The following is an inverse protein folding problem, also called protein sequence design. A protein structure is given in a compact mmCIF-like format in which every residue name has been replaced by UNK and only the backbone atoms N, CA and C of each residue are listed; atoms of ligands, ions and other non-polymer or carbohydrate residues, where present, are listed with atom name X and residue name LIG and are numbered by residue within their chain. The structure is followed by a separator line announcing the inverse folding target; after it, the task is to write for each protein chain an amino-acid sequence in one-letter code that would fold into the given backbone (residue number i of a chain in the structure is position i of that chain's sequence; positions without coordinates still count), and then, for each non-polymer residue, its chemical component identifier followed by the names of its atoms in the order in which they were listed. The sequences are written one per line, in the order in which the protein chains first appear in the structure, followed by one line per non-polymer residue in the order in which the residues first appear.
data_IF_776585346544
#
_entry.id   IF_776585346544
#
_cell.length_a   1.000
_cell.length_b   1.000
_cell.length_c   1.000
_cell.angle_alpha   90.00
_cell.angle_beta   90.00
_cell.angle_gamma   90.00
#
_symmetry.space_group_name_H-M   'P 1'
#
loop_
_entity.id
_entity.type
_entity.pdbx_description
1 polymer ?
#
# COMPACT_ATOMS: atom_id res chain seq x y z
N UNK A 1 -7.99 -27.30 24.21
CA UNK A 1 -6.94 -28.11 23.28
C UNK A 1 -5.76 -28.21 24.36
N UNK A 2 -5.48 -29.86 23.89
CA UNK A 2 -4.34 -30.65 24.87
C UNK A 2 -3.26 -30.06 24.67
N UNK A 3 -3.08 -28.99 23.33
CA UNK A 3 -1.41 -28.31 23.68
C UNK A 3 -1.11 -27.19 24.32
N UNK A 4 -1.89 -26.50 24.95
CA UNK A 4 -1.49 -25.84 26.34
C UNK A 4 -1.21 -25.82 27.41
N UNK A 5 -2.15 -27.36 27.69
CA UNK A 5 -1.61 -27.93 28.70
C UNK A 5 -0.07 -28.45 28.57
N UNK A 6 -0.11 -29.29 27.93
CA UNK A 6 1.53 -29.55 27.63
C UNK A 6 2.58 -28.71 27.38
N UNK A 7 2.08 -27.10 26.68
CA UNK A 7 3.32 -25.88 26.90
C UNK A 7 3.64 -25.58 27.86
N UNK A 8 2.55 -25.60 28.93
CA UNK A 8 2.40 -24.70 30.39
C UNK A 8 3.06 -25.93 31.20
N UNK A 9 2.93 -27.48 31.30
CA UNK A 9 3.32 -28.60 31.86
C UNK A 9 5.11 -28.43 31.65
N UNK A 10 5.42 -28.34 30.50
CA UNK A 10 7.17 -27.89 29.87
C UNK A 10 7.74 -26.87 30.35
N UNK A 11 6.83 -25.41 30.70
CA UNK A 11 7.18 -24.48 31.45
C UNK A 11 7.53 -24.57 32.41
N UNK A 12 6.53 -25.12 33.63
CA UNK A 12 6.59 -24.71 34.85
C UNK A 12 7.48 -26.35 34.99
N UNK A 13 8.15 -27.62 34.01
CA UNK A 13 9.13 -28.03 34.72
C UNK A 13 10.73 -27.40 34.20
N UNK A 14 10.78 -26.53 33.41
CA UNK A 14 12.15 -25.92 33.11
C UNK A 14 12.29 -24.79 33.82
N UNK A 15 11.31 -23.87 34.49
CA UNK A 15 11.13 -22.94 35.40
C UNK A 15 11.43 -23.18 36.68
N UNK A 16 11.10 -24.22 37.20
CA UNK A 16 11.48 -24.95 38.62
C UNK A 16 13.37 -25.98 38.19
N UNK A 17 13.19 -26.44 37.36
CA UNK A 17 14.77 -26.48 37.09
C UNK A 17 15.87 -25.87 37.19
N UNK A 18 15.76 -24.78 36.49
CA UNK A 18 16.69 -23.28 36.02
C UNK A 18 16.20 -21.80 37.24
N UNK A 19 15.12 -22.38 37.99
CA UNK A 19 14.89 -21.18 38.97
C UNK A 19 16.23 -20.67 39.56
N UNK A 20 16.29 -18.95 39.03
CA UNK A 20 17.79 -18.20 39.68
C UNK A 20 18.16 -19.11 41.38
N UNK A 21 17.10 -18.81 42.19
CA UNK A 21 17.53 -19.19 43.52
C UNK A 21 18.19 -20.34 44.21
N UNK A 22 18.01 -21.42 42.76
CA UNK A 22 18.38 -23.12 43.44
C UNK A 22 19.46 -23.57 41.98
N UNK A 23 19.75 -22.54 41.14
CA UNK A 23 20.74 -22.31 40.16
C UNK A 23 21.10 -21.40 39.58
N UNK A 24 22.57 -20.35 40.33
CA UNK A 24 22.98 -19.74 40.02
C UNK A 24 23.38 -19.31 38.62
N UNK A 25 23.43 -20.14 37.78
CA UNK A 25 24.08 -20.05 36.28
C UNK A 25 22.81 -20.55 35.25
N UNK A 26 21.67 -20.82 36.26
CA UNK A 26 20.29 -21.12 35.22
C UNK A 26 19.61 -19.99 34.90
N UNK A 27 20.15 -19.05 35.44
CA UNK A 27 19.35 -17.19 34.96
C UNK A 27 18.64 -17.10 33.76
N UNK A 28 19.79 -17.71 32.20
CA UNK A 28 19.58 -17.16 31.39
C UNK A 28 18.78 -18.41 30.63
N UNK A 29 18.78 -19.71 31.16
CA UNK A 29 17.85 -20.74 30.68
C UNK A 29 16.50 -20.35 31.43
N UNK A 30 15.94 -19.96 32.61
CA UNK A 30 15.30 -19.53 32.81
C UNK A 30 14.56 -18.25 31.81
N UNK A 31 15.30 -17.81 32.07
CA UNK A 31 14.51 -15.70 31.30
C UNK A 31 14.75 -16.22 29.60
N UNK A 32 14.95 -17.35 29.15
CA UNK A 32 14.56 -17.57 27.48
C UNK A 32 13.39 -18.68 27.60
N UNK A 33 13.02 -20.19 29.14
CA UNK A 33 12.09 -20.60 28.77
C UNK A 33 10.59 -19.89 28.88
N UNK A 34 11.13 -18.90 29.98
CA UNK A 34 9.91 -17.07 29.78
C UNK A 34 9.40 -16.92 28.65
N UNK A 35 10.65 -16.57 28.12
CA UNK A 35 10.15 -16.18 26.59
C UNK A 35 9.66 -16.89 26.04
N UNK A 36 10.29 -18.54 25.79
CA UNK A 36 9.51 -19.15 24.71
C UNK A 36 8.07 -19.38 25.16
N UNK A 37 8.03 -19.36 26.63
CA UNK A 37 6.52 -19.77 26.72
C UNK A 37 5.61 -18.56 26.27
N UNK A 38 5.77 -17.56 26.73
CA UNK A 38 5.27 -16.57 26.58
C UNK A 38 4.77 -16.49 24.85
N UNK A 39 5.69 -16.39 24.02
CA UNK A 39 5.44 -16.90 22.47
C UNK A 39 4.62 -17.99 22.22
N UNK A 40 4.74 -18.65 22.49
CA UNK A 40 3.98 -20.15 22.37
C UNK A 40 2.41 -20.19 23.21
N UNK A 41 2.43 -19.54 24.42
CA UNK A 41 1.31 -18.87 24.33
C UNK A 41 0.68 -17.69 23.70
N UNK A 42 1.17 -17.02 22.80
CA UNK A 42 1.00 -16.19 22.10
C UNK A 42 0.70 -16.40 20.81
N UNK A 43 0.66 -18.22 20.71
CA UNK A 43 0.46 -18.69 19.12
C UNK A 43 -0.91 -18.29 18.48
N UNK A 44 -2.24 -18.36 19.71
CA UNK A 44 -3.37 -17.49 19.22
C UNK A 44 -3.12 -16.17 18.30
N UNK A 45 -2.23 -15.66 18.08
CA UNK A 45 -1.77 -14.51 17.49
C UNK A 45 -1.43 -14.94 16.10
N UNK A 46 -1.12 -15.50 15.87
CA UNK A 46 -0.11 -16.89 14.90
C UNK A 46 -1.30 -17.32 14.54
N UNK A 47 -2.46 -16.61 13.53
CA UNK A 47 -3.59 -17.80 12.85
C UNK A 47 -3.50 -18.56 11.87
N UNK A 48 -3.69 -19.96 12.11
CA UNK A 48 -3.65 -20.80 11.01
C UNK A 48 -3.74 -20.21 9.45
N UNK A 49 -3.54 -19.39 9.28
CA UNK A 49 -4.12 -19.23 8.11
C UNK A 49 -2.71 -17.48 7.32
N UNK A 50 -3.00 -17.02 6.02
CA UNK A 50 -1.98 -16.02 5.76
C UNK A 50 -2.21 -14.75 7.30
N UNK A 51 -1.46 -14.49 7.68
CA UNK A 51 -1.77 -12.79 8.52
C UNK A 51 -1.32 -11.62 7.45
N UNK A 52 -2.72 -10.66 7.72
CA UNK A 52 -2.69 -9.33 6.84
C UNK A 52 -1.77 -8.43 7.06
N UNK A 53 -1.56 -8.49 8.72
CA UNK A 53 -0.08 -7.88 8.50
C UNK A 53 1.20 -8.05 8.61
N UNK A 54 1.24 -9.67 8.59
CA UNK A 54 2.70 -9.69 7.89
C UNK A 54 2.88 -9.70 6.08
N UNK A 55 1.70 -10.31 5.63
CA UNK A 55 1.58 -9.47 4.00
C UNK A 55 2.06 -8.10 4.01
N UNK A 56 1.30 -7.41 4.17
CA UNK A 56 1.46 -6.09 4.12
C UNK A 56 3.05 -5.71 4.23
N UNK A 57 3.80 -5.97 5.62
CA UNK A 57 5.27 -6.05 5.71
C UNK A 57 5.70 -6.46 4.54
N UNK A 58 5.46 -7.88 4.53
CA UNK A 58 6.21 -8.25 3.26
C UNK A 58 6.41 -7.66 2.12
N UNK A 59 5.15 -7.12 1.69
CA UNK A 59 4.80 -6.31 0.49
C UNK A 59 5.30 -5.05 0.51
N UNK A 60 5.60 -4.00 1.46
CA UNK A 60 6.73 -2.99 2.06
C UNK A 60 7.60 -3.04 1.77
N UNK A 61 8.63 -4.02 2.13
CA UNK A 61 9.47 -4.51 2.94
C UNK A 61 10.12 -4.83 0.96
N UNK A 62 9.43 -5.36 0.06
CA UNK A 62 10.03 -5.55 -1.38
C UNK A 62 10.16 -4.49 -1.54
N UNK A 63 8.51 -3.15 -1.84
CA UNK A 63 8.80 -1.59 -2.25
C UNK A 63 9.99 -1.18 -1.74
N UNK A 64 10.67 -0.95 -0.20
CA UNK A 64 11.50 -0.72 -0.14
C UNK A 64 12.69 -1.09 -1.13
N UNK A 65 13.22 -2.28 -1.58
CA UNK A 65 14.11 -3.00 -1.77
C UNK A 65 14.54 -2.64 -3.10
N UNK A 66 13.11 -2.51 -3.82
CA UNK A 66 12.88 -1.94 -5.44
C UNK A 66 12.96 -0.66 -5.38
N UNK A 67 12.67 -0.18 -4.80
CA UNK A 67 13.09 1.65 -4.61
C UNK A 67 14.44 2.08 -5.01
N UNK A 68 15.42 1.60 -3.51
CA UNK A 68 16.39 1.34 -2.99
C UNK A 68 17.64 0.92 -4.40
N UNK A 69 17.03 -0.23 -4.57
CA UNK A 69 18.09 -1.25 -5.51
C UNK A 69 17.68 -1.36 -7.16
N UNK A 70 16.45 -0.44 -7.48
CA UNK A 70 16.06 -1.06 -9.12
C UNK A 70 17.50 -1.12 -9.84
N UNK A 71 18.49 -0.10 -9.58
CA UNK A 71 18.98 -0.90 -11.00
C UNK A 71 20.20 -2.00 -10.59
N UNK A 72 20.14 -2.92 -9.27
CA UNK A 72 20.84 -4.24 -9.39
C UNK A 72 19.56 -5.07 -10.00
N UNK A 73 17.99 -4.83 -9.68
CA UNK A 73 17.18 -5.44 -9.60
C UNK A 73 16.73 -5.59 -11.14
N UNK A 74 16.58 -4.55 -12.23
CA UNK A 74 16.22 -4.49 -13.38
C UNK A 74 16.78 -5.05 -14.40
N UNK A 75 17.76 -6.61 -14.15
CA UNK A 75 18.06 -7.71 -14.86
C UNK A 75 17.06 -8.56 -14.53
N UNK A 76 16.39 -8.39 -13.60
CA UNK A 76 15.28 -10.08 -13.25
C UNK A 76 13.59 -9.48 -13.18
N UNK A 77 13.14 -10.50 -12.99
CA UNK A 77 11.68 -10.42 -13.38
C UNK A 77 11.10 -10.32 -12.06
N UNK A 78 10.56 -9.87 -11.66
CA UNK A 78 9.70 -10.10 -9.98
C UNK A 78 8.64 -11.02 -10.18
N UNK A 79 9.27 -12.29 -9.70
CA UNK A 79 8.18 -13.02 -9.44
C UNK A 79 7.49 -13.25 -8.73
N UNK A 80 6.92 -12.53 -7.72
CA UNK A 80 5.83 -12.39 -7.44
C UNK A 80 4.30 -11.78 -7.87
N UNK A 81 4.61 -11.53 -9.12
CA UNK A 81 3.30 -11.01 -9.66
C UNK A 81 2.14 -11.66 -9.35
N UNK A 82 1.99 -13.22 -9.63
CA UNK A 82 0.83 -14.20 -9.85
C UNK A 82 0.59 -13.96 -8.39
N UNK A 83 1.01 -14.03 -7.34
CA UNK A 83 0.52 -13.48 -5.83
C UNK A 83 0.25 -12.46 -5.53
N UNK A 84 0.71 -11.26 -6.10
CA UNK A 84 0.27 -9.57 -6.59
C UNK A 84 -0.86 -9.25 -6.93
N UNK A 85 -1.17 -9.85 -8.03
CA UNK A 85 -2.75 -9.64 -8.91
C UNK A 85 -3.30 -9.92 -8.84
N UNK A 86 -3.46 -11.44 -7.26
CA UNK A 86 -4.29 -12.02 -6.81
C UNK A 86 -4.70 -10.92 -5.73
N UNK A 87 -3.74 -11.07 -5.07
CA UNK A 87 -3.80 -9.51 -3.61
C UNK A 87 -4.67 -8.76 -4.24
N UNK A 88 -4.31 -7.96 -5.13
CA UNK A 88 -4.68 -6.81 -5.64
C UNK A 88 -6.52 -6.85 -5.99
N UNK A 89 -6.85 -8.38 -6.39
CA UNK A 89 -8.35 -8.59 -7.07
C UNK A 89 -8.72 -8.87 -5.75
N UNK A 90 -8.49 -9.92 -4.75
CA UNK A 90 -9.22 -9.94 -3.50
C UNK A 90 -9.60 -9.10 -2.73
N UNK A 91 -8.47 -7.60 -2.42
CA UNK A 91 -8.70 -6.69 -1.60
C UNK A 91 -10.10 -5.62 -2.50
N UNK A 92 -9.68 -6.03 -4.08
CA UNK A 92 -10.37 -4.96 -4.54
C UNK A 92 -12.22 -5.41 -4.74
N UNK A 93 -12.04 -6.65 -4.42
CA UNK A 93 -13.38 -7.20 -4.37
C UNK A 93 -14.06 -7.38 -2.69
N UNK A 94 -13.27 -7.30 -1.64
CA UNK A 94 -13.65 -6.90 -0.24
C UNK A 94 -14.44 -5.87 0.04
N UNK A 95 -15.67 -6.22 -0.32
CA UNK A 95 -17.21 -5.09 0.00
C UNK A 95 -16.88 -4.68 1.66
N UNK A 96 -16.23 -5.09 2.16
CA UNK A 96 -16.07 -5.12 3.61
C UNK A 96 -15.06 -3.70 4.33
N UNK A 97 -13.77 -4.23 3.49
CA UNK A 97 -12.74 -3.47 3.16
C UNK A 97 -13.07 -2.07 3.03
N UNK A 98 -14.24 -1.71 2.35
CA UNK A 98 -14.83 -0.09 1.10
C UNK A 98 -15.48 0.28 2.53
N UNK A 99 -16.19 -0.52 2.98
CA UNK A 99 -17.11 0.16 3.96
C UNK A 99 -16.64 0.37 5.10
N UNK A 100 -15.68 -0.03 5.83
CA UNK A 100 -14.30 0.64 6.63
C UNK A 100 -13.98 1.97 6.30
N UNK A 101 -13.09 1.90 4.59
CA UNK A 101 -12.72 3.08 4.51
C UNK A 101 -13.19 4.39 4.44
N UNK A 102 -15.15 4.19 3.91
CA UNK A 102 -15.90 5.17 4.16
C UNK A 102 -16.31 5.48 5.37
N UNK A 103 -15.89 4.61 6.60
CA UNK A 103 -16.58 4.89 8.31
C UNK A 103 -15.18 5.46 8.79
N UNK A 104 -13.80 5.49 8.62
CA UNK A 104 -12.72 5.63 9.41
C UNK A 104 -11.50 6.91 8.79
N UNK A 105 -11.32 7.83 9.89
CA UNK A 105 -10.44 8.92 9.60
C UNK A 105 -9.22 8.29 9.97
N UNK A 106 -8.92 6.92 10.63
CA UNK A 106 -6.77 7.54 10.54
C UNK A 106 -6.01 5.67 9.76
N UNK A 107 -5.64 5.85 9.28
CA UNK A 107 -5.14 4.47 8.39
C UNK A 107 -3.59 4.33 8.25
N UNK A 108 -3.02 4.94 9.06
CA UNK A 108 -1.61 4.96 9.76
C UNK A 108 -1.59 3.56 10.09
N UNK A 109 0.03 3.30 9.67
CA UNK A 109 0.33 1.94 10.51
C UNK A 109 0.21 2.16 12.05
N UNK A 110 -0.11 1.19 12.76
CA UNK A 110 -0.02 1.35 14.30
C UNK A 110 1.26 1.86 14.75
N UNK A 111 2.07 2.99 15.22
CA UNK A 111 3.27 2.81 15.99
C UNK A 111 3.10 2.16 17.05
N UNK A 112 4.58 1.74 17.56
CA UNK A 112 4.61 0.91 18.87
C UNK A 112 4.71 2.06 19.47
N UNK A 113 4.12 2.46 20.82
CA UNK A 113 4.11 3.60 21.89
C UNK A 113 5.12 2.36 22.92
N UNK A 114 5.87 4.10 23.05
CA UNK A 114 6.95 3.47 24.55
C UNK A 114 6.49 3.00 25.56
N UNK A 115 6.97 1.47 26.12
CA UNK A 115 5.84 0.68 26.93
C UNK A 115 5.61 1.64 28.43
N UNK A 116 4.41 2.18 28.46
CA UNK A 116 4.17 2.41 30.19
C UNK A 116 3.32 1.34 30.62
N UNK A 117 4.09 0.48 31.84
CA UNK A 117 4.21 -0.51 32.35
C UNK A 117 2.57 0.02 33.22
N UNK A 118 1.71 -1.58 33.09
CA UNK A 118 0.68 -2.22 33.53
C UNK A 118 -0.92 -2.38 33.17
N UNK A 119 -1.21 -3.81 32.97
CA UNK A 119 -2.37 -4.16 33.33
C UNK A 119 -3.33 -4.13 32.25
N UNK A 120 -3.65 -4.60 31.30
CA UNK A 120 -5.04 -4.98 31.23
C UNK A 120 -4.28 -6.23 29.57
N UNK A 121 -4.53 -7.38 29.35
CA UNK A 121 -3.95 -8.05 28.60
C UNK A 121 -5.08 -8.24 27.22
N UNK A 122 -6.79 -7.83 28.00
CA UNK A 122 -7.91 -7.44 27.08
C UNK A 122 -7.54 -6.17 26.48
N UNK A 123 -6.89 -5.24 26.55
CA UNK A 123 -6.40 -3.80 25.58
C UNK A 123 -5.60 -4.28 24.54
N UNK A 124 -4.55 -4.89 24.54
CA UNK A 124 -4.07 -5.31 23.71
C UNK A 124 -4.41 -6.55 22.69
N UNK A 125 -5.01 -7.06 22.95
CA UNK A 125 -5.37 -7.84 22.37
C UNK A 125 -6.31 -7.13 20.69
N UNK A 126 -7.55 -6.93 21.43
CA UNK A 126 -8.28 -5.70 20.22
C UNK A 126 -7.24 -4.48 19.96
N UNK A 127 -6.30 -4.14 20.73
CA UNK A 127 -5.53 -3.31 20.01
C UNK A 127 -5.20 -3.55 18.31
N UNK A 128 -4.58 -5.10 18.54
CA UNK A 128 -3.71 -5.88 17.70
C UNK A 128 -4.57 -6.53 17.06
N UNK A 129 -5.75 -7.00 17.35
CA UNK A 129 -6.86 -7.22 16.34
C UNK A 129 -7.40 -5.73 15.29
N UNK A 130 -7.23 -4.86 15.70
CA UNK A 130 -7.45 -3.61 14.96
C UNK A 130 -5.94 -3.10 14.23
N UNK A 131 -4.99 -3.23 14.85
CA UNK A 131 -4.05 -3.20 13.66
C UNK A 131 -4.07 -4.12 12.49
N UNK A 132 -4.44 -5.64 12.64
CA UNK A 132 -4.61 -6.55 11.81
C UNK A 132 -5.56 -6.38 10.72
N UNK A 133 -6.85 -5.17 11.31
CA UNK A 133 -7.92 -5.27 10.62
C UNK A 133 -7.99 -3.55 9.74
N UNK A 134 -7.07 -2.91 9.87
CA UNK A 134 -6.54 -1.90 10.18
C UNK A 134 -5.78 -1.65 8.35
N UNK A 135 -5.17 -2.91 8.41
CA UNK A 135 -4.07 -3.44 7.33
C UNK A 135 -4.59 -3.12 5.97
N UNK A 136 -4.31 -1.77 5.03
CA UNK A 136 -4.88 -2.00 3.96
C UNK A 136 -3.52 -2.57 2.96
N UNK A 137 -4.17 -3.57 3.02
CA UNK A 137 -3.20 -4.51 1.53
C UNK A 137 -3.35 -3.95 0.46
N UNK A 138 -4.02 -3.55 0.00
CA UNK A 138 -4.26 -2.60 -0.99
C UNK A 138 -3.23 -1.83 -1.81
N UNK A 139 -2.85 -0.95 -0.26
CA UNK A 139 -2.33 0.52 -1.01
C UNK A 139 -0.78 -0.65 -1.15
N UNK A 140 -0.12 -1.38 0.01
CA UNK A 140 0.99 -1.68 -0.18
C UNK A 140 1.34 -2.35 -1.47
N UNK A 141 0.34 -3.41 -2.03
CA UNK A 141 0.31 -4.04 -3.14
C UNK A 141 0.00 -3.06 -4.79
N UNK A 142 -0.82 -2.25 -4.56
CA UNK A 142 -0.28 -1.13 -5.44
C UNK A 142 0.86 -0.13 -5.68
N UNK A 143 1.51 0.06 -4.12
CA UNK A 143 2.93 0.57 -3.81
C UNK A 143 3.71 -0.49 -4.57
N UNK A 144 4.08 -1.94 -4.22
CA UNK A 144 4.98 -2.82 -5.24
C UNK A 144 4.34 -2.82 -6.73
N UNK A 145 3.79 -2.89 -6.98
CA UNK A 145 2.80 -3.01 -8.36
C UNK A 145 4.12 -1.60 -9.15
N UNK A 146 3.57 -0.47 -8.75
CA UNK A 146 4.31 0.39 -8.73
C UNK A 146 6.18 0.42 -8.81
N UNK A 147 6.60 -0.11 -7.94
CA UNK A 147 8.03 0.18 -7.30
C UNK A 147 8.63 -0.96 -8.41
N UNK A 148 8.20 -1.95 -8.74
CA UNK A 148 8.33 -3.39 -9.81
C UNK A 148 8.69 -2.94 -11.15
N UNK A 149 7.80 -2.18 -11.61
CA UNK A 149 7.14 -1.70 -12.72
C UNK A 149 7.86 -0.61 -13.29
N UNK A 150 8.48 0.48 -12.23
CA UNK A 150 9.36 1.48 -12.95
C UNK A 150 10.60 0.94 -12.58
N UNK A 151 11.01 -0.69 -12.37
CA UNK A 151 12.14 -1.10 -12.23
C UNK A 151 13.02 -1.34 -13.66
N UNK A 152 11.88 -2.41 -14.13
CA UNK A 152 12.69 -2.98 -15.53
C UNK A 152 11.36 -2.85 -16.94
N UNK A 153 11.40 -3.07 -17.77
CA UNK A 153 10.86 -3.55 -19.09
C UNK A 153 10.07 -4.98 -18.61
N UNK A 154 10.94 -5.63 -18.32
CA UNK A 154 10.74 -6.75 -18.24
C UNK A 154 9.61 -7.11 -16.96
N UNK A 155 9.48 -5.73 -16.06
CA UNK A 155 8.36 -6.06 -15.01
C UNK A 155 7.10 -5.62 -15.47
N UNK A 156 7.15 -4.72 -16.45
CA UNK A 156 5.93 -3.98 -16.61
C UNK A 156 5.33 -5.26 -17.88
N UNK A 157 6.01 -5.46 -18.62
CA UNK A 157 5.82 -6.77 -19.50
C UNK A 157 4.92 -8.22 -18.85
N UNK A 158 5.52 -8.56 -17.38
CA UNK A 158 5.08 -8.88 -16.67
C UNK A 158 3.81 -9.31 -16.01
N UNK A 159 3.92 -7.84 -15.54
CA UNK A 159 2.85 -7.52 -14.99
C UNK A 159 1.51 -7.63 -16.10
N UNK A 160 1.74 -7.40 -16.98
CA UNK A 160 0.83 -7.19 -18.20
C UNK A 160 0.37 -8.61 -18.27
N UNK A 161 1.01 -9.42 -18.46
CA UNK A 161 1.23 -11.23 -18.46
C UNK A 161 0.32 -11.76 -17.79
N UNK A 162 0.46 -11.47 -16.56
CA UNK A 162 -0.32 -11.74 -15.75
C UNK A 162 -1.94 -10.80 -15.42
N UNK A 163 -1.95 -10.16 -15.96
CA UNK A 163 -3.32 -9.49 -16.20
C UNK A 163 -3.44 -8.74 -15.08
N UNK A 164 -2.48 -7.96 -14.85
CA UNK A 164 -2.01 -7.15 -13.55
C UNK A 164 -2.49 -5.19 -13.89
N UNK A 165 -2.83 -5.30 -15.05
CA UNK A 165 -3.20 -4.07 -15.57
C UNK A 165 -4.62 -3.71 -15.57
N UNK A 166 -5.41 -4.96 -16.11
CA UNK A 166 -6.86 -5.29 -15.52
C UNK A 166 -7.16 -4.75 -14.09
N UNK A 167 -6.15 -5.76 -13.31
CA UNK A 167 -7.08 -5.78 -11.84
C UNK A 167 -6.84 -4.62 -11.21
N UNK A 168 -5.40 -3.95 -11.74
CA UNK A 168 -5.48 -2.21 -11.38
C UNK A 168 -6.53 -1.43 -12.08
N UNK A 169 -7.24 -1.64 -13.06
CA UNK A 169 -8.22 -1.01 -13.50
C UNK A 169 -9.67 -1.30 -12.38
N UNK A 170 -9.62 -2.10 -12.12
CA UNK A 170 -10.59 -2.56 -11.28
C UNK A 170 -10.92 -2.09 -9.89
N UNK A 171 -9.58 -1.80 -9.46
CA UNK A 171 -8.93 -1.01 -8.36
C UNK A 171 -9.19 0.23 -8.11
N UNK A 172 -8.66 0.61 -9.36
CA UNK A 172 -9.13 2.72 -9.58
C UNK A 172 -10.39 2.56 -9.88
N UNK A 173 -11.31 1.77 -10.78
CA UNK A 173 -12.75 2.04 -10.82
C UNK A 173 -13.68 2.18 -9.32
N UNK A 174 -12.88 1.17 -8.39
CA UNK A 174 -13.77 1.10 -6.71
C UNK A 174 -13.02 2.24 -6.03
N UNK A 175 -12.07 2.17 -5.90
CA UNK A 175 -10.94 3.50 -5.43
C UNK A 175 -11.57 4.86 -5.70
N UNK A 176 -11.69 5.57 -6.47
CA UNK A 176 -11.64 6.49 -7.61
C UNK A 176 -13.06 7.46 -6.92
N UNK A 177 -14.57 6.69 -7.11
CA UNK A 177 -16.08 7.08 -7.01
C UNK A 177 -16.05 7.54 -5.06
N UNK A 178 -14.49 6.51 -4.42
CA UNK A 178 -15.11 7.04 -2.86
C UNK A 178 -13.79 8.29 -2.62
N UNK A 179 -13.13 8.89 -3.71
CA UNK A 179 -12.37 10.33 -3.62
C UNK A 179 -13.48 11.88 -2.97
N UNK A 180 -13.46 12.18 -2.69
CA UNK A 180 -14.51 13.75 -2.22
C UNK A 180 -13.04 14.53 -2.49
N UNK A 181 -14.16 15.65 -3.16
CA UNK A 181 -13.03 17.21 -3.46
C UNK A 181 -13.22 18.02 -1.85
N UNK A 182 -13.79 17.73 -0.99
CA UNK A 182 -13.78 18.95 0.17
C UNK A 182 -13.26 17.61 1.04
N UNK A 183 -13.50 16.24 1.72
CA UNK A 183 -13.06 15.53 2.76
C UNK A 183 -11.74 14.89 2.18
N UNK A 184 -11.15 14.46 1.20
CA UNK A 184 -9.88 13.48 0.65
C UNK A 184 -8.85 13.86 1.78
N UNK A 185 -7.97 13.36 2.22
CA UNK A 185 -6.87 13.62 2.51
C UNK A 185 -5.39 12.47 1.73
N UNK A 186 -4.37 13.33 1.61
CA UNK A 186 -2.97 12.74 0.91
C UNK A 186 -2.88 11.24 2.07
N UNK A 187 -2.94 11.12 3.14
CA UNK A 187 -2.81 9.79 3.46
C UNK A 187 -3.97 8.61 3.35
N UNK A 188 -5.11 9.12 2.64
CA UNK A 188 -6.22 8.23 2.64
C UNK A 188 -5.58 6.92 1.65
N UNK A 189 -6.39 5.80 2.35
CA UNK A 189 -6.19 4.68 1.65
C UNK A 189 -6.60 4.68 -0.22
N UNK A 190 -7.75 5.01 -0.39
CA UNK A 190 -7.76 5.51 -2.07
C UNK A 190 -7.21 6.08 -2.35
N UNK A 191 -6.69 7.50 -1.67
CA UNK A 191 -6.03 8.14 -2.44
C UNK A 191 -4.65 7.61 -2.65
N UNK A 192 -4.23 7.37 -2.11
CA UNK A 192 -2.83 6.31 -2.14
C UNK A 192 -2.98 5.39 -2.86
N UNK A 193 -3.89 4.82 -3.28
CA UNK A 193 -4.08 3.23 -3.95
C UNK A 193 -4.54 4.13 -5.49
N UNK A 194 -5.02 4.88 -5.29
CA UNK A 194 -5.11 5.84 -7.34
C UNK A 194 -3.74 6.68 -7.94
N UNK A 195 -3.40 6.98 -6.32
CA UNK A 195 -1.66 7.92 -6.70
C UNK A 195 -0.75 6.29 -7.05
N UNK A 196 -0.27 5.45 -6.57
CA UNK A 196 0.37 4.39 -7.60
C UNK A 196 -0.70 3.52 -8.69
N UNK A 197 -1.69 3.68 -8.59
CA UNK A 197 -2.05 3.01 -9.90
C UNK A 197 -1.20 3.80 -11.28
N UNK A 198 -1.96 5.39 -10.65
CA UNK A 198 -1.74 6.53 -11.52
C UNK A 198 0.08 6.20 -12.04
N UNK A 199 0.75 5.75 -11.05
CA UNK A 199 2.26 5.63 -11.61
C UNK A 199 2.88 4.75 -12.05
N UNK A 200 2.12 3.47 -11.97
CA UNK A 200 2.19 2.33 -12.67
C UNK A 200 2.13 2.83 -14.13
N UNK A 201 0.22 3.10 -13.92
CA UNK A 201 0.16 3.27 -15.79
C UNK A 201 1.29 4.41 -16.88
N UNK A 202 1.87 5.29 -15.66
CA UNK A 202 2.62 5.79 -16.67
C UNK A 202 3.74 5.79 -16.53
N UNK A 203 4.38 4.69 -15.95
CA UNK A 203 5.77 3.83 -15.98
C UNK A 203 5.55 2.85 -16.83
N UNK A 204 4.42 2.17 -16.89
CA UNK A 204 4.04 0.74 -18.04
C UNK A 204 3.89 1.59 -19.23
N UNK A 205 3.30 2.55 -19.78
CA UNK A 205 3.11 3.26 -21.13
C UNK A 205 4.53 3.30 -22.04
N UNK A 206 5.64 3.56 -21.37
CA UNK A 206 6.95 3.80 -21.50
C UNK A 206 7.06 2.64 -22.48
N UNK A 207 6.09 1.66 -22.68
CA UNK A 207 6.13 0.28 -23.03
C UNK A 207 5.28 -0.12 -23.80
N UNK A 208 5.44 -0.30 -25.40
CA UNK A 208 4.06 -0.52 -26.46
C UNK A 208 3.27 -1.62 -26.02
N UNK A 209 3.69 -2.47 -25.74
CA UNK A 209 2.61 -3.94 -25.44
C UNK A 209 1.85 -3.42 -23.98
N UNK A 210 2.59 -3.12 -23.19
CA UNK A 210 1.65 -1.98 -21.85
C UNK A 210 0.58 -1.06 -22.67
N UNK A 211 0.70 -0.24 -23.36
CA UNK A 211 -0.02 0.32 -24.14
C UNK A 211 -1.08 0.14 -25.23
N UNK A 212 -0.99 -0.81 -25.58
CA UNK A 212 -1.96 -1.64 -26.31
C UNK A 212 -2.85 -2.16 -25.46
N UNK A 213 -2.50 -2.70 -24.33
CA UNK A 213 -3.54 -3.22 -23.25
C UNK A 213 -4.20 -1.60 -22.57
N UNK A 214 -3.17 -1.25 -22.00
CA UNK A 214 -3.78 0.26 -21.48
C UNK A 214 -5.30 0.68 -22.37
N UNK A 215 -4.96 1.27 -23.95
CA UNK A 215 -5.73 1.39 -24.99
C UNK A 215 -7.20 0.70 -25.07
N UNK A 216 -7.10 -0.98 -24.91
CA UNK A 216 -8.19 -1.78 -25.08
C UNK A 216 -8.76 -1.93 -23.54
N UNK A 217 -8.49 -0.72 -22.71
CA UNK A 217 -9.44 0.06 -21.28
C UNK A 217 -9.29 1.21 -21.33
N UNK A 218 -10.11 1.42 -21.94
CA UNK A 218 -10.18 3.05 -22.16
C UNK A 218 -10.79 3.92 -21.18
N UNK A 219 -11.67 3.54 -19.83
CA UNK A 219 -11.57 3.85 -18.44
C UNK A 219 -10.68 4.44 -17.87
N UNK A 220 -9.38 3.66 -18.31
CA UNK A 220 -8.39 3.99 -17.68
C UNK A 220 -7.93 5.83 -17.56
N UNK A 221 -7.98 6.00 -19.15
CA UNK A 221 -7.70 6.82 -19.14
C UNK A 221 -9.11 7.89 -18.51
N UNK A 222 -10.13 8.00 -18.68
CA UNK A 222 -11.10 8.55 -18.34
C UNK A 222 -11.08 8.79 -16.40
N UNK A 223 -10.11 7.77 -15.63
CA UNK A 223 -10.06 7.62 -14.31
C UNK A 223 -8.87 9.00 -13.91
N UNK A 224 -7.72 8.29 -14.82
CA UNK A 224 -6.39 9.58 -14.63
C UNK A 224 -7.16 10.62 -14.57
N UNK A 225 -7.98 10.62 -15.68
CA UNK A 225 -8.40 12.79 -15.86
C UNK A 225 -8.84 12.76 -15.08
N UNK A 226 -9.96 12.06 -14.21
CA UNK A 226 -10.92 12.39 -13.28
C UNK A 226 -10.39 13.08 -12.12
N UNK A 227 -9.14 12.55 -11.64
CA UNK A 227 -8.17 13.29 -10.58
C UNK A 227 -7.99 14.19 -10.49
N UNK A 228 -7.30 14.73 -11.53
CA UNK A 228 -7.58 16.37 -11.77
C UNK A 228 -8.20 17.43 -11.37
N UNK A 229 -10.07 16.60 -11.10
CA UNK A 229 -10.86 17.72 -9.92
C UNK A 229 -11.06 18.04 -8.66
N UNK A 230 -10.04 16.41 -8.05
CA UNK A 230 -9.60 17.01 -6.27
C UNK A 230 -8.65 17.82 -6.16
N UNK A 231 -8.50 19.51 -5.92
CA UNK A 231 -8.02 20.65 -5.56
C UNK A 231 -7.28 20.61 -4.61
N UNK A 232 -7.86 19.82 -3.37
CA UNK A 232 -7.61 19.41 -2.39
C UNK A 232 -6.02 18.14 -2.28
N UNK A 233 -5.96 17.50 -2.97
CA UNK A 233 -5.24 16.60 -3.75
C UNK A 233 -3.92 16.77 -4.73
N UNK A 234 -3.25 18.37 -4.53
CA UNK A 234 -2.57 18.36 -5.41
C UNK A 234 -1.27 17.63 -6.11
N UNK A 235 -0.80 16.83 -4.97
CA UNK A 235 0.07 15.98 -5.40
C UNK A 235 -0.33 14.85 -5.96
N UNK A 236 -1.72 14.41 -5.64
CA UNK A 236 -2.47 13.32 -6.92
C UNK A 236 -2.89 13.77 -8.52
N UNK A 237 -3.38 15.46 -8.26
CA UNK A 237 -3.27 16.03 -9.75
C UNK A 237 -2.08 16.06 -10.12
N UNK A 238 -0.77 15.90 -9.78
CA UNK A 238 0.47 16.23 -9.96
C UNK A 238 0.99 15.02 -10.75
N UNK A 239 0.75 13.15 -10.11
CA UNK A 239 0.61 12.30 -10.40
C UNK A 239 0.09 12.16 -11.87
N UNK A 240 -1.50 12.50 -12.13
CA UNK A 240 -2.57 12.23 -12.61
C UNK A 240 -1.79 13.35 -14.48
N UNK A 241 -1.54 14.27 -14.03
CA UNK A 241 -1.08 14.81 -15.34
C UNK A 241 0.43 14.01 -15.77
N UNK A 242 1.16 13.75 -15.03
CA UNK A 242 2.34 13.11 -15.46
C UNK A 242 1.72 11.82 -16.13
N UNK A 243 0.76 11.26 -15.61
CA UNK A 243 0.71 9.86 -16.38
C UNK A 243 -0.18 10.16 -17.64
N UNK A 244 -1.09 11.53 -17.84
CA UNK A 244 -1.36 11.53 -18.98
C UNK A 244 -0.53 12.26 -20.03
N UNK A 245 0.72 13.06 -19.76
CA UNK A 245 2.06 12.70 -20.22
C UNK A 245 2.47 11.96 -20.90
N UNK A 246 2.24 10.87 -19.89
CA UNK A 246 3.13 9.77 -20.54
C UNK A 246 2.18 8.98 -21.74
N UNK A 247 0.52 8.74 -21.56
CA UNK A 247 -0.03 8.57 -22.28
C UNK A 247 0.27 9.21 -23.68
N UNK A 248 0.31 10.33 -23.58
CA UNK A 248 0.27 11.50 -24.95
C UNK A 248 1.76 11.23 -25.91
N UNK A 249 2.51 10.08 -25.32
CA UNK A 249 3.64 9.38 -25.66
C UNK A 249 2.84 8.93 -27.60
N UNK A 250 2.16 7.84 -26.95
CA UNK A 250 1.30 7.21 -28.15
C UNK A 250 -0.06 7.49 -28.44
N UNK A 251 -0.04 7.82 -29.80
CA UNK A 251 -1.43 8.53 -30.97
C UNK A 251 -2.52 8.25 -30.60
N UNK A 252 -3.07 7.06 -30.25
CA UNK A 252 -4.14 6.58 -29.68
C UNK A 252 -4.71 6.74 -28.16
N UNK A 253 -3.59 6.58 -27.61
CA UNK A 253 -4.02 7.10 -26.03
C UNK A 253 -3.95 8.58 -25.78
N UNK A 254 -3.10 9.67 -26.61
CA UNK A 254 -3.40 10.83 -26.73
C UNK A 254 -4.84 11.58 -27.56
N UNK A 255 -5.61 10.57 -27.95
CA UNK A 255 -6.75 10.87 -29.02
C UNK A 255 -7.57 10.56 -27.95
N UNK A 256 -7.57 9.71 -27.04
CA UNK A 256 -8.63 9.05 -25.73
C UNK A 256 -8.24 10.22 -25.30
N UNK A 257 -7.70 10.74 -24.90
CA UNK A 257 -7.06 11.71 -23.45
C UNK A 257 -7.60 12.95 -23.98
N UNK A 258 -7.64 13.58 -25.12
CA UNK A 258 -8.28 15.03 -25.90
C UNK A 258 -9.73 14.12 -25.60
N UNK A 259 -10.08 13.17 -26.26
CA UNK A 259 -11.79 13.19 -26.42
C UNK A 259 -12.75 13.12 -24.75
N UNK A 260 -11.72 12.38 -24.04
CA UNK A 260 -12.33 12.94 -22.47
C UNK A 260 -11.81 14.20 -22.10
N UNK A 261 -11.73 15.12 -22.85
CA UNK A 261 -11.62 16.54 -22.25
C UNK A 261 -10.35 16.92 -21.55
N UNK A 262 -8.96 16.24 -22.21
CA UNK A 262 -7.79 16.38 -21.09
C UNK A 262 -7.26 18.08 -21.00
N UNK A 263 -7.08 18.73 -22.46
CA UNK A 263 -6.67 19.78 -22.36
C UNK A 263 -7.47 20.75 -21.81
N UNK A 264 -9.03 20.62 -22.05
CA UNK A 264 -9.60 21.67 -20.75
C UNK A 264 -9.42 21.60 -19.38
N UNK A 265 -9.60 20.31 -18.88
CA UNK A 265 -9.14 19.87 -17.12
C UNK A 265 -7.19 20.03 -17.09
N UNK A 266 -6.30 20.38 -17.77
CA UNK A 266 -4.88 20.93 -17.57
C UNK A 266 -4.91 22.36 -17.88
N UNK A 267 -5.75 23.02 -18.85
CA UNK A 267 -5.63 24.33 -18.71
C UNK A 267 -6.15 24.92 -17.30
N UNK A 268 -7.02 24.60 -17.17
CA UNK A 268 -7.63 25.01 -15.31
C UNK A 268 -6.23 25.53 -14.67
N UNK A 269 -5.22 24.27 -14.57
CA UNK A 269 -4.50 24.29 -13.53
C UNK A 269 -3.24 25.38 -14.13
N UNK A 270 -3.00 25.38 -15.50
CA UNK A 270 -2.17 26.38 -15.89
C UNK A 270 -2.67 27.61 -15.59
N UNK A 271 -3.82 27.96 -15.95
CA UNK A 271 -4.55 29.27 -15.66
C UNK A 271 -4.37 29.77 -13.90
N UNK A 272 -4.27 28.43 -13.36
CA UNK A 272 -4.52 28.89 -11.79
C UNK A 272 -3.00 29.25 -11.49
N UNK A 273 -1.76 28.93 -12.31
CA UNK A 273 -0.30 29.19 -11.87
C UNK A 273 -0.34 30.96 -11.69
N UNK A 274 0.21 30.95 -10.43
CA UNK A 274 0.64 32.52 -10.39
C UNK A 274 2.52 32.62 -9.74
N UNK A 275 3.53 32.91 -11.09
CA UNK A 275 4.23 33.12 -10.38
C UNK A 275 4.94 33.85 -9.56
N UNK A 276 3.76 35.18 -9.76
CA UNK A 276 4.05 36.27 -8.89
C UNK A 276 4.06 35.73 -6.87
N UNK A 277 3.58 35.23 -6.61
CA UNK A 277 3.70 34.32 -4.86
C UNK A 277 4.61 34.45 -4.63
N UNK A 278 5.89 33.26 -5.35
CA UNK A 278 7.45 33.07 -4.92
C UNK A 278 7.70 34.81 -4.92
N UNK A 279 7.92 35.80 -5.91
CA UNK A 279 8.63 37.00 -5.93
C UNK A 279 7.68 37.81 -4.39
N UNK A 280 6.26 37.45 -3.92
CA UNK A 280 6.32 38.43 -2.79
C UNK A 280 6.23 37.82 -1.10
N UNK A 281 7.09 36.62 -1.53
CA UNK A 281 8.11 35.25 -0.20
C UNK A 281 6.58 34.94 0.45
N UNK A 282 6.06 34.77 -0.53
CA UNK A 282 4.77 33.67 -0.30
C UNK A 282 5.79 32.01 -0.24
N UNK A 283 5.68 31.40 0.40
CA UNK A 283 6.16 29.87 0.91
C UNK A 283 5.26 29.14 -0.17
N UNK A 284 5.79 28.45 -1.41
CA UNK A 284 4.97 27.84 -1.84
C UNK A 284 5.86 25.95 -1.30
N UNK A 285 4.88 25.70 -0.51
CA UNK A 285 5.00 24.59 0.24
C UNK A 285 4.15 23.56 -0.34
N UNK A 286 4.46 22.23 -0.78
CA UNK A 286 3.22 21.41 -1.16
C UNK A 286 1.81 21.34 -0.14
N UNK A 287 2.26 21.97 1.11
CA UNK A 287 1.21 21.98 1.98
C UNK A 287 0.62 23.47 2.16
N UNK A 288 1.12 24.13 1.69
CA UNK A 288 0.50 25.67 1.57
C UNK A 288 -0.38 26.18 -0.29
N UNK A 289 -0.07 24.89 -0.86
CA UNK A 289 -0.72 25.20 -1.91
C UNK A 289 -2.16 24.93 -2.01
N UNK A 290 -3.32 25.58 -1.78
CA UNK A 290 -4.56 25.76 -1.92
C UNK A 290 -5.02 26.38 -3.23
#
# INVERSE_FOLDING_TARGET
SNEEALIRRAYYQISIKYHPDKNPDGRDKFHAAALAYQFLCNRKKLGTGPNRLHIQLMLRAQSIVYSRYRKILAEQKYAGYPMLVKTIRTETEDEELFARVAASEDFSVPQPQPDSTKANDTKNDQRQRESASNAVLLVAATELAYETVATSALNAEELRREGGIQALQEAFTRCSVLLSATSSRPNDACVRVCGHIVSVLAAASQFPSCRQNIQELPQLARHVLRLLYYRNLPQLCCLSASCLAAFCIDYWLCVTSYEHGALYLLLRHVFAYDFTLEEAGVKTTETSND
#
